data_IF_163738008441
#
_entry.id   IF_163738008441
#
_cell.length_a   1.000
_cell.length_b   1.000
_cell.length_c   1.000
_cell.angle_alpha   90.00
_cell.angle_beta   90.00
_cell.angle_gamma   90.00
#
_symmetry.space_group_name_H-M   'P 1'
#
loop_
_entity.id
_entity.type
_entity.pdbx_description
1 polymer ?
#
# COMPACT_ATOMS: atom_id res chain seq x y z
N UNK A 1 -9.15 26.77 15.54
CA UNK A 1 -8.09 26.27 14.88
C UNK A 1 -7.43 25.41 15.12
N UNK A 2 -7.23 23.71 15.30
CA UNK A 2 -6.57 22.89 16.06
C UNK A 2 -5.97 22.39 14.87
N UNK A 3 -4.23 22.39 15.07
CA UNK A 3 -3.66 21.58 13.58
C UNK A 3 -3.06 20.04 14.80
N UNK A 4 -3.19 19.00 13.91
CA UNK A 4 -3.52 17.83 14.44
C UNK A 4 -2.61 17.15 13.20
N UNK A 5 -1.63 16.24 13.78
CA UNK A 5 -1.24 15.03 13.24
C UNK A 5 -1.41 14.05 12.89
N UNK A 6 -2.10 13.28 11.58
CA UNK A 6 -2.88 12.39 10.92
C UNK A 6 -1.78 11.50 10.39
N UNK A 7 -1.82 10.27 10.15
CA UNK A 7 -0.68 9.06 9.86
C UNK A 7 -1.88 8.79 9.01
N UNK A 8 -1.15 8.39 7.17
CA UNK A 8 -1.97 8.02 6.52
C UNK A 8 -0.74 7.31 5.81
N UNK A 9 -1.44 5.63 5.30
CA UNK A 9 -0.51 5.23 3.83
C UNK A 9 -1.10 5.41 2.69
N UNK A 10 -0.61 5.07 1.77
CA UNK A 10 -0.46 5.93 -0.09
C UNK A 10 -0.06 4.96 -0.82
N UNK A 11 -0.94 4.03 -1.17
CA UNK A 11 -0.93 3.21 -2.55
C UNK A 11 -0.57 4.31 -3.95
N UNK A 12 0.59 4.28 -3.99
CA UNK A 12 1.21 5.08 -5.31
C UNK A 12 0.36 4.42 -6.52
N UNK A 13 -0.39 5.13 -7.59
CA UNK A 13 -0.29 5.00 -9.07
C UNK A 13 -0.04 5.86 -10.05
N UNK A 14 0.46 5.57 -11.27
CA UNK A 14 0.51 6.49 -12.30
C UNK A 14 -0.03 5.43 -13.69
N UNK A 15 -1.21 5.97 -13.69
CA UNK A 15 -2.17 5.53 -15.07
C UNK A 15 -1.62 6.06 -16.50
N UNK A 16 -1.43 5.86 -17.68
CA UNK A 16 -1.78 6.42 -18.51
C UNK A 16 -2.89 5.97 -20.10
N UNK A 17 -3.70 6.50 -20.66
CA UNK A 17 -4.13 6.23 -21.10
C UNK A 17 -5.22 7.24 -22.19
N UNK A 18 -5.20 7.01 -23.74
CA UNK A 18 -6.12 8.35 -24.43
C UNK A 18 -6.88 7.91 -24.92
N UNK A 19 -8.76 8.66 -24.40
CA UNK A 19 -8.86 9.76 -23.81
C UNK A 19 -8.16 9.09 -22.27
N UNK A 20 -7.84 10.03 -21.29
CA UNK A 20 -7.76 9.68 -19.72
C UNK A 20 -9.01 8.56 -19.32
N UNK A 21 -8.10 7.61 -18.50
CA UNK A 21 -8.73 6.47 -18.16
C UNK A 21 -9.55 7.12 -17.05
N UNK A 22 -10.87 6.07 -16.93
CA UNK A 22 -11.30 5.99 -15.26
C UNK A 22 -11.06 4.88 -14.51
N UNK A 23 -10.60 5.50 -13.17
CA UNK A 23 -10.45 4.32 -12.31
C UNK A 23 -10.96 3.81 -11.24
N UNK A 24 -11.25 2.85 -10.96
CA UNK A 24 -11.84 1.66 -9.95
C UNK A 24 -11.32 1.11 -9.37
N UNK A 25 -11.40 1.10 -8.08
CA UNK A 25 -10.16 0.25 -7.25
C UNK A 25 -10.99 -0.88 -6.49
N UNK A 26 -10.16 -2.21 -6.09
CA UNK A 26 -10.94 -3.28 -5.18
C UNK A 26 -9.95 -3.61 -4.58
N UNK A 27 -11.00 -4.01 -3.39
CA UNK A 27 -10.04 -4.75 -2.04
C UNK A 27 -10.43 -5.70 -2.19
N UNK A 28 -9.96 -7.36 -2.33
CA UNK A 28 -10.06 -8.83 -2.04
C UNK A 28 -11.07 -8.98 -3.20
N UNK A 29 -10.75 -8.48 -4.15
CA UNK A 29 -11.50 -8.41 -5.52
C UNK A 29 -13.20 -7.93 -5.10
N UNK A 30 -13.39 -7.22 -4.46
CA UNK A 30 -14.58 -6.44 -4.08
C UNK A 30 -14.48 -4.80 -4.15
N UNK A 31 -15.34 -4.26 -4.94
CA UNK A 31 -15.66 -3.03 -4.97
C UNK A 31 -15.30 -1.96 -3.80
N UNK A 32 -14.03 -1.44 -3.76
CA UNK A 32 -13.32 -0.16 -2.55
C UNK A 32 -14.73 0.75 -2.35
N UNK A 33 -15.59 0.74 -1.45
CA UNK A 33 -16.70 1.88 -0.81
C UNK A 33 -15.91 1.42 0.79
N UNK A 34 -14.84 2.38 0.94
CA UNK A 34 -15.03 2.69 2.51
C UNK A 34 -14.61 4.18 2.37
N UNK A 35 -15.54 4.72 3.02
CA UNK A 35 -14.91 6.41 3.32
C UNK A 35 -13.49 6.65 4.11
N UNK A 36 -12.73 5.71 4.81
CA UNK A 36 -11.63 6.04 5.17
C UNK A 36 -10.37 5.43 4.41
N UNK A 37 -10.77 5.61 3.28
CA UNK A 37 -9.96 4.89 1.24
C UNK A 37 -10.20 5.63 0.71
N UNK A 38 -9.50 6.74 0.03
CA UNK A 38 -9.61 7.91 -1.15
C UNK A 38 -8.86 7.75 -1.61
N UNK A 39 -9.40 7.59 -3.42
CA UNK A 39 -8.73 7.79 -4.50
C UNK A 39 -8.22 9.27 -4.79
N UNK A 40 -7.21 9.20 -4.15
CA UNK A 40 -6.67 11.23 -4.72
C UNK A 40 -5.84 10.99 -5.82
N UNK A 41 -6.56 12.04 -6.93
CA UNK A 41 -5.43 12.40 -8.01
C UNK A 41 -4.69 13.71 -7.48
N UNK A 42 -3.70 13.68 -8.21
CA UNK A 42 -2.82 14.85 -8.31
C UNK A 42 -3.10 16.11 -8.84
N UNK A 43 -3.25 16.98 -8.33
CA UNK A 43 -3.98 18.29 -8.41
C UNK A 43 -3.33 18.65 -10.35
N UNK A 44 -2.19 18.75 -10.42
CA UNK A 44 -1.50 18.49 -11.67
C UNK A 44 -1.83 17.48 -12.82
N UNK A 45 -2.53 16.94 -12.93
CA UNK A 45 -3.04 15.85 -14.09
C UNK A 45 -4.41 15.66 -13.93
N UNK A 46 -5.06 16.27 -12.77
CA UNK A 46 -6.45 16.25 -13.01
C UNK A 46 -7.11 16.70 -14.69
N UNK A 47 -6.48 18.08 -14.91
CA UNK A 47 -6.98 18.52 -16.30
C UNK A 47 -5.91 17.63 -17.66
N UNK A 48 -5.20 16.97 -16.96
CA UNK A 48 -4.55 16.04 -18.14
C UNK A 48 -5.40 14.99 -18.79
N UNK A 49 -5.33 15.08 -20.57
CA UNK A 49 -6.24 13.92 -21.13
C UNK A 49 -5.31 12.62 -21.34
N UNK A 50 -4.54 12.45 -20.82
CA UNK A 50 -4.06 11.21 -20.48
C UNK A 50 -3.40 10.14 -19.78
N UNK A 51 -3.00 11.18 -18.66
CA UNK A 51 -2.67 10.85 -17.62
C UNK A 51 -3.36 10.96 -16.33
N UNK A 52 -3.30 10.13 -15.43
CA UNK A 52 -3.85 10.37 -14.15
C UNK A 52 -2.81 9.97 -13.39
N UNK A 53 -2.05 10.73 -12.15
CA UNK A 53 -1.11 10.05 -11.52
C UNK A 53 -1.34 10.59 -9.73
N UNK A 54 -1.29 9.92 -8.76
CA UNK A 54 -1.93 10.32 -7.86
C UNK A 54 -1.90 8.63 -7.04
N UNK A 55 -2.87 8.72 -5.52
CA UNK A 55 -2.69 7.63 -4.76
C UNK A 55 -3.79 7.13 -4.04
N UNK A 56 -3.75 6.20 -3.79
CA UNK A 56 -4.88 5.44 -3.10
C UNK A 56 -4.49 6.21 -1.45
N UNK A 57 -5.13 6.39 -0.98
CA UNK A 57 -5.03 7.13 0.59
C UNK A 57 -5.67 6.59 1.21
N UNK A 58 -4.81 5.33 2.63
CA UNK A 58 -5.65 4.64 3.79
C UNK A 58 -5.55 5.61 4.87
N UNK A 59 -6.37 5.62 5.77
CA UNK A 59 -6.42 7.08 6.98
C UNK A 59 -6.95 5.79 7.88
N UNK A 60 -5.11 5.95 9.12
CA UNK A 60 -5.41 5.08 10.24
C UNK A 60 -5.40 3.04 10.12
N UNK A 61 -4.64 2.86 8.86
CA UNK A 61 -4.98 1.27 8.36
C UNK A 61 -4.32 0.60 9.46
N UNK A 62 -5.16 -0.78 9.57
CA UNK A 62 -4.71 -1.76 10.46
C UNK A 62 -5.00 -2.92 9.53
N UNK A 63 -4.73 -4.01 11.05
CA UNK A 63 -4.79 -5.63 9.87
C UNK A 63 -6.18 -5.59 9.37
N UNK A 64 -7.06 -5.12 9.16
CA UNK A 64 -8.04 -5.44 8.38
C UNK A 64 -7.96 -4.92 7.16
N UNK A 65 -7.11 -3.99 6.88
CA UNK A 65 -6.52 -2.85 5.54
C UNK A 65 -5.80 -4.42 4.80
N UNK A 66 -5.12 -4.92 5.28
CA UNK A 66 -4.28 -6.41 4.68
C UNK A 66 -4.51 -7.20 3.55
N UNK A 67 -4.38 -7.16 2.63
CA UNK A 67 -4.72 -7.54 1.33
C UNK A 67 -4.03 -7.17 -0.23
N UNK A 68 -4.97 -7.80 -1.08
CA UNK A 68 -5.04 -7.23 -2.43
C UNK A 68 -5.63 -6.13 -2.83
N UNK A 69 -4.84 -4.88 -2.94
CA UNK A 69 -5.38 -3.81 -3.69
C UNK A 69 -5.31 -3.80 -5.23
N UNK A 70 -6.58 -3.93 -6.09
CA UNK A 70 -6.53 -3.78 -7.39
C UNK A 70 -6.78 -2.38 -8.08
N UNK A 71 -6.16 -1.68 -9.09
CA UNK A 71 -6.51 -0.55 -9.64
C UNK A 71 -6.92 -0.80 -11.12
N UNK A 72 -8.04 -0.77 -11.41
CA UNK A 72 -8.40 -0.91 -12.93
C UNK A 72 -8.92 0.28 -13.39
N UNK A 73 -7.99 -0.04 -15.05
CA UNK A 73 -7.95 1.62 -15.67
C UNK A 73 -9.02 1.10 -16.53
N UNK A 74 -9.76 1.87 -17.18
CA UNK A 74 -10.96 1.81 -18.30
C UNK A 74 -10.98 3.07 -19.06
N UNK A 75 -11.03 2.86 -20.05
CA UNK A 75 -11.63 3.94 -21.56
C UNK A 75 -12.64 2.94 -22.55
N UNK A 76 -12.43 3.79 -23.73
CA UNK A 76 -13.60 3.38 -24.98
C UNK A 76 -12.58 2.29 -25.71
N UNK A 77 -10.91 2.88 -25.83
CA UNK A 77 -10.65 1.55 -25.99
C UNK A 77 -10.39 0.47 -25.67
N UNK A 78 -10.31 -0.12 -24.12
CA UNK A 78 -9.66 -1.42 -23.53
C UNK A 78 -10.09 -1.00 -21.85
N UNK A 79 -9.62 -2.08 -21.61
CA UNK A 79 -9.39 -2.30 -19.63
C UNK A 79 -8.04 -2.80 -19.20
N UNK A 80 -7.44 -2.11 -18.22
CA UNK A 80 -5.90 -2.74 -17.73
C UNK A 80 -6.34 -2.94 -16.07
N UNK A 81 -5.76 -3.58 -15.39
CA UNK A 81 -5.85 -3.96 -13.99
C UNK A 81 -4.39 -3.83 -13.44
N UNK A 82 -4.08 -3.79 -12.63
CA UNK A 82 -2.80 -4.08 -11.61
C UNK A 82 -3.33 -3.92 -10.09
N UNK A 83 -2.80 -5.41 -9.62
CA UNK A 83 -3.01 -6.13 -8.14
C UNK A 83 -1.36 -5.71 -7.47
N UNK A 84 -1.48 -5.25 -6.08
CA UNK A 84 -0.47 -5.51 -4.96
C UNK A 84 -1.05 -6.19 -4.14
N UNK A 85 -0.01 -6.75 -3.65
CA UNK A 85 -0.26 -7.20 -1.97
C UNK A 85 0.09 -6.04 -1.01
N UNK A 86 -0.72 -5.69 0.20
CA UNK A 86 -0.52 -4.14 0.98
C UNK A 86 -0.22 -5.01 2.30
N UNK A 87 0.34 -4.88 3.14
CA UNK A 87 0.62 -5.19 4.21
C UNK A 87 1.19 -3.79 5.53
N UNK A 88 0.21 -3.31 5.92
CA UNK A 88 0.05 -2.17 6.82
C UNK A 88 0.97 -2.33 8.67
N UNK A 89 0.91 -3.45 8.79
CA UNK A 89 1.84 -4.10 9.58
C UNK A 89 3.57 -4.25 9.44
N UNK A 90 4.07 -3.91 10.17
CA UNK A 90 5.58 -5.19 10.34
C UNK A 90 4.95 -6.23 10.86
N UNK A 91 5.37 -7.25 10.79
CA UNK A 91 5.08 -8.50 11.68
C UNK A 91 6.11 -8.55 12.86
N UNK A 92 4.78 -8.35 14.35
CA UNK A 92 5.60 -8.06 15.32
C UNK A 92 6.93 -8.71 15.25
N UNK A 93 7.70 -8.21 15.42
CA UNK A 93 9.63 -8.38 15.49
C UNK A 93 9.26 -9.43 16.56
N UNK A 94 9.40 -10.38 16.75
CA UNK A 94 9.36 -11.54 17.68
C UNK A 94 10.51 -10.34 18.24
N UNK A 95 10.50 -9.52 19.12
CA UNK A 95 11.58 -9.11 20.28
C UNK A 95 11.99 -10.21 21.08
N UNK A 96 12.71 -11.01 20.13
CA UNK A 96 13.87 -11.78 21.50
C UNK A 96 14.23 -10.56 22.64
N UNK A 97 13.84 -9.96 23.32
CA UNK A 97 13.79 -9.37 24.69
C UNK A 97 14.37 -10.20 25.17
N UNK A 98 15.77 -9.95 25.54
CA UNK A 98 16.26 -11.39 26.61
C UNK A 98 15.78 -11.28 27.79
N UNK A 99 14.65 -10.71 27.91
CA UNK A 99 14.21 -10.09 29.39
C UNK A 99 12.63 -10.74 29.91
N UNK A 100 11.75 -11.18 28.23
CA UNK A 100 10.79 -11.40 29.01
C UNK A 100 11.02 -13.09 29.35
N UNK A 101 11.28 -13.09 30.44
CA UNK A 101 11.18 -14.89 30.77
C UNK A 101 9.79 -14.88 31.70
N UNK A 102 8.73 -15.71 31.33
CA UNK A 102 7.91 -15.73 31.88
C UNK A 102 8.18 -16.52 33.50
N UNK A 103 7.89 -15.94 34.48
CA UNK A 103 8.79 -16.46 35.72
C UNK A 103 8.79 -17.86 36.10
N UNK A 104 9.68 -18.24 36.00
CA UNK A 104 10.31 -19.51 36.37
C UNK A 104 11.50 -20.12 35.40
N UNK A 105 12.24 -20.17 34.40
CA UNK A 105 13.06 -20.75 33.84
C UNK A 105 14.15 -19.66 32.95
N UNK A 106 15.53 -20.05 33.34
CA UNK A 106 16.55 -19.43 33.47
C UNK A 106 16.95 -20.07 31.74
N UNK A 107 17.53 -19.03 30.99
CA UNK A 107 18.27 -19.29 29.24
C UNK A 107 19.54 -19.90 29.24
N UNK A 108 20.03 -20.67 28.46
CA UNK A 108 21.30 -21.14 28.54
C UNK A 108 22.11 -20.25 27.61
N UNK A 109 23.58 -20.33 27.94
CA UNK A 109 24.20 -19.76 26.90
C UNK A 109 24.61 -19.18 25.90
N UNK A 110 25.11 -17.80 25.32
CA UNK A 110 24.80 -17.74 23.88
C UNK A 110 25.83 -17.89 23.09
N UNK A 111 26.17 -18.41 21.74
CA UNK A 111 27.23 -18.76 21.11
C UNK A 111 26.71 -18.16 19.65
N UNK A 112 27.64 -17.31 18.84
CA UNK A 112 27.61 -16.24 18.31
C UNK A 112 27.21 -16.10 16.55
N UNK A 113 26.54 -15.48 16.61
CA UNK A 113 26.28 -14.26 15.17
C UNK A 113 26.79 -15.27 14.39
N UNK A 114 25.48 -15.10 13.05
CA UNK A 114 25.61 -14.56 12.02
C UNK A 114 24.12 -13.73 10.78
N UNK A 115 24.78 -12.25 10.54
CA UNK A 115 24.01 -11.24 9.96
C UNK A 115 23.64 -11.48 8.42
N UNK A 116 22.59 -11.46 7.82
CA UNK A 116 22.13 -11.50 6.52
C UNK A 116 22.33 -10.24 5.88
N UNK A 117 22.57 -10.01 4.57
CA UNK A 117 22.57 -8.48 3.84
C UNK A 117 20.67 -8.37 3.47
N UNK A 118 20.22 -7.01 3.75
CA UNK A 118 19.58 -6.11 3.26
C UNK A 118 19.04 -6.42 1.68
N UNK A 119 17.42 -5.95 1.79
CA UNK A 119 16.59 -6.26 0.49
C UNK A 119 16.09 -5.13 -0.30
N UNK A 120 16.18 -4.60 -1.32
CA UNK A 120 16.13 -4.27 -2.56
C UNK A 120 14.83 -3.97 -2.66
N UNK A 121 14.39 -2.60 -2.96
CA UNK A 121 13.83 -1.87 -4.06
C UNK A 121 11.84 -2.89 -4.18
N UNK A 122 11.11 -1.42 -3.95
CA UNK A 122 9.71 -2.02 -4.49
C UNK A 122 9.37 -1.15 -5.82
N UNK A 123 8.80 -1.22 -6.94
CA UNK A 123 8.71 -0.57 -8.03
C UNK A 123 7.74 0.08 -8.26
N UNK A 124 7.70 1.40 -8.44
CA UNK A 124 6.42 2.15 -8.91
C UNK A 124 6.19 1.45 -10.10
N UNK A 125 5.18 0.79 -10.47
CA UNK A 125 4.43 0.49 -11.41
C UNK A 125 3.90 1.58 -12.12
N UNK A 126 3.93 1.68 -13.59
CA UNK A 126 3.12 2.49 -14.30
C UNK A 126 1.64 1.51 -14.92
N UNK A 127 1.12 2.00 -15.09
CA UNK A 127 -0.56 1.39 -16.01
C UNK A 127 -0.58 1.90 -17.24
N UNK A 128 -0.55 1.46 -18.51
CA UNK A 128 -0.37 2.11 -19.45
C UNK A 128 -1.98 1.19 -20.32
N UNK A 129 -3.19 1.88 -20.46
CA UNK A 129 -4.13 1.54 -21.47
C UNK A 129 -3.79 1.56 -23.03
N UNK A 130 -3.47 0.34 -24.01
CA UNK A 130 -3.44 1.05 -24.86
C UNK A 130 -4.25 1.74 -26.27
#
# INVERSE_FOLDING_TARGET
>A
MRVAKNFYWCIYYKVTGFPKPQRAWYFNNILLQNPLIQDLENAWTMKNTFLADGCLQLERASQVNEGVYTLVATNFLGIVNHSIDAKFHKDPVLISHPTYIPQGRLPPPISTIKKKPDAENKSKGTILVN
#
